data_IF_996706513229
#
_entry.id   IF_996706513229
#
_cell.length_a   1.000
_cell.length_b   1.000
_cell.length_c   1.000
_cell.angle_alpha   90.00
_cell.angle_beta   90.00
_cell.angle_gamma   90.00
#
_symmetry.space_group_name_H-M   'P 1'
#
loop_
_entity.id
_entity.type
_entity.pdbx_description
1 polymer ?
#
# COMPACT_ATOMS: atom_id res chain seq x y z
N UNK A 1 -16.19 -6.25 -13.80
CA UNK A 1 -14.84 -5.70 -13.93
C UNK A 1 -15.32 -5.28 -12.46
N UNK A 2 -14.39 -5.52 -11.66
CA UNK A 2 -14.45 -5.14 -9.78
C UNK A 2 -14.31 -3.95 -10.18
N UNK A 3 -15.43 -3.05 -9.13
CA UNK A 3 -14.79 -1.81 -8.56
C UNK A 3 -13.65 -1.41 -8.27
N UNK A 4 -13.12 -2.02 -7.16
CA UNK A 4 -11.98 -1.78 -6.13
C UNK A 4 -11.17 -2.75 -6.31
N UNK A 5 -9.80 -2.95 -6.64
CA UNK A 5 -8.73 -3.77 -6.41
C UNK A 5 -8.01 -3.18 -5.53
N UNK A 6 -7.02 -4.33 -4.79
CA UNK A 6 -6.05 -3.63 -3.80
C UNK A 6 -4.86 -5.18 -3.74
N UNK A 7 -3.69 -4.45 -3.89
CA UNK A 7 -2.39 -5.70 -3.98
C UNK A 7 -1.13 -5.00 -3.27
N UNK A 8 -0.64 -5.82 -2.42
CA UNK A 8 0.22 -5.91 -1.89
C UNK A 8 1.15 -6.94 -1.22
N UNK A 9 2.05 -6.46 -0.17
CA UNK A 9 3.00 -7.02 0.38
C UNK A 9 2.08 -7.41 1.60
N UNK A 10 3.06 -7.92 2.60
CA UNK A 10 2.64 -8.50 4.14
C UNK A 10 2.43 -6.96 5.05
N UNK A 11 1.90 -5.78 4.40
CA UNK A 11 1.70 -4.66 5.26
C UNK A 11 0.29 -4.41 5.07
N UNK A 12 -0.34 -5.64 4.14
CA UNK A 12 -2.04 -5.79 3.98
C UNK A 12 -2.49 -7.06 4.97
N UNK A 13 -1.79 -7.14 6.08
CA UNK A 13 -1.30 -8.39 7.33
C UNK A 13 -2.00 -7.63 8.37
N UNK A 14 -2.56 -8.23 9.45
CA UNK A 14 -2.12 -8.31 10.45
C UNK A 14 -2.08 -9.02 11.31
N UNK A 15 -1.47 -9.45 12.59
CA UNK A 15 -0.47 -10.22 13.51
C UNK A 15 -1.04 -9.90 14.74
N UNK A 16 -1.41 -11.61 15.17
CA UNK A 16 -1.17 -10.97 17.09
C UNK A 16 -0.16 -12.54 17.61
N UNK A 17 0.63 -11.94 17.84
CA UNK A 17 2.07 -12.94 17.75
C UNK A 17 2.39 -13.42 16.72
N UNK A 18 2.24 -14.83 16.65
CA UNK A 18 2.48 -15.53 15.48
C UNK A 18 1.43 -15.85 14.25
N UNK A 19 -0.05 -15.29 14.95
CA UNK A 19 -0.90 -15.64 13.77
C UNK A 19 -1.11 -14.68 12.88
N UNK A 20 -1.14 -14.96 11.71
CA UNK A 20 -1.41 -13.86 10.30
C UNK A 20 -2.86 -14.05 9.89
N UNK A 21 -3.16 -12.40 10.11
CA UNK A 21 -5.31 -12.10 9.72
C UNK A 21 -4.45 -11.21 8.03
N UNK A 22 -4.99 -11.76 6.81
CA UNK A 22 -5.66 -10.66 6.15
C UNK A 22 -6.70 -9.96 6.33
N UNK A 23 -6.59 -8.85 6.02
CA UNK A 23 -7.52 -7.79 5.85
C UNK A 23 -8.58 -7.90 5.02
N UNK A 24 -8.84 -8.57 3.64
CA UNK A 24 -9.57 -7.74 2.93
C UNK A 24 -11.12 -8.73 3.01
N UNK A 25 -11.38 -9.73 4.12
CA UNK A 25 -12.97 -9.66 4.04
C UNK A 25 -13.49 -8.17 4.58
N UNK A 26 -12.65 -7.77 6.47
CA UNK A 26 -13.12 -7.00 7.16
C UNK A 26 -12.85 -5.34 6.13
N UNK A 27 -11.89 -5.20 5.07
CA UNK A 27 -12.08 -4.63 3.75
C UNK A 27 -13.36 -4.33 3.09
N UNK A 28 -14.13 -5.58 2.87
CA UNK A 28 -15.19 -5.93 2.25
C UNK A 28 -16.36 -4.92 3.09
N UNK A 29 -16.57 -5.21 3.59
CA UNK A 29 -17.55 -4.75 5.14
C UNK A 29 -17.12 -3.13 5.65
N UNK A 30 -16.00 -2.26 5.35
CA UNK A 30 -15.60 -1.05 5.29
C UNK A 30 -16.00 -0.67 4.00
N UNK A 31 -15.59 -1.15 2.78
CA UNK A 31 -15.87 -0.59 1.72
C UNK A 31 -17.63 -0.55 1.46
N UNK A 32 -18.43 -1.47 2.39
CA UNK A 32 -19.66 -1.54 2.33
C UNK A 32 -20.20 -2.66 0.67
N UNK A 33 -18.97 -3.33 0.39
CA UNK A 33 -19.71 -3.64 -0.92
C UNK A 33 -18.74 -5.32 -1.01
N UNK A 34 -19.25 -6.32 -1.46
CA UNK A 34 -18.35 -7.20 -2.19
C UNK A 34 -17.16 -7.15 -3.32
N UNK A 35 -17.47 -6.13 -4.01
CA UNK A 35 -16.78 -5.92 -5.42
C UNK A 35 -15.46 -5.43 -5.30
N UNK A 36 -14.61 -5.88 -4.52
CA UNK A 36 -13.37 -5.98 -3.97
C UNK A 36 -12.04 -7.14 -4.22
N UNK A 37 -11.32 -7.16 -5.50
CA UNK A 37 -10.30 -7.95 -5.55
C UNK A 37 -8.77 -8.03 -4.98
N UNK A 38 -9.01 -8.86 -4.05
CA UNK A 38 -7.74 -8.67 -3.12
C UNK A 38 -6.43 -9.58 -2.98
N UNK A 39 -5.43 -9.20 -3.40
CA UNK A 39 -4.22 -9.67 -2.96
C UNK A 39 -3.23 -9.50 -1.91
N UNK A 40 -2.73 -10.20 -1.49
CA UNK A 40 -1.45 -10.19 -0.46
C UNK A 40 -0.48 -11.15 -0.32
N UNK A 41 0.62 -11.12 -0.91
CA UNK A 41 1.82 -11.90 -1.01
C UNK A 41 3.10 -11.34 0.33
N UNK A 42 2.98 -12.39 0.80
CA UNK A 42 3.93 -12.43 1.61
C UNK A 42 5.34 -12.02 0.99
N UNK A 43 6.33 -11.28 1.56
CA UNK A 43 7.14 -10.89 0.99
C UNK A 43 7.93 -10.19 -0.21
N UNK A 44 6.43 -9.74 -0.50
CA UNK A 44 6.14 -9.39 -2.49
C UNK A 44 7.09 -8.45 -1.92
N UNK A 45 8.29 -8.13 -3.21
CA UNK A 45 8.44 -6.27 -4.07
C UNK A 45 7.70 -6.22 -5.07
N UNK A 46 8.52 -5.39 -6.10
CA UNK A 46 7.72 -5.13 -7.22
C UNK A 46 7.52 -5.69 -8.40
N UNK A 47 8.24 -6.98 -8.55
CA UNK A 47 8.23 -7.88 -9.19
C UNK A 47 6.96 -9.10 -9.19
N UNK A 48 6.86 -9.56 -7.82
CA UNK A 48 5.62 -9.98 -7.83
C UNK A 48 4.42 -9.67 -7.45
N UNK A 49 4.66 -8.48 -7.20
CA UNK A 49 3.11 -7.02 -7.35
C UNK A 49 3.03 -7.54 -9.14
N UNK A 50 3.84 -6.62 -9.67
CA UNK A 50 4.16 -6.96 -11.15
C UNK A 50 3.01 -8.17 -12.43
N UNK A 51 3.34 -9.23 -11.41
CA UNK A 51 3.64 -11.00 -12.13
C UNK A 51 1.96 -11.18 -11.50
N UNK A 52 1.76 -10.68 -10.11
CA UNK A 52 0.10 -10.88 -10.15
C UNK A 52 -0.60 -9.73 -10.79
N UNK A 53 -0.30 -8.61 -11.17
CA UNK A 53 -1.06 -8.07 -11.81
C UNK A 53 -1.14 -8.07 -13.79
N UNK A 54 -0.04 -8.84 -14.21
CA UNK A 54 0.14 -8.82 -15.89
C UNK A 54 -1.26 -10.37 -15.49
N UNK A 55 -0.74 -11.51 -14.67
CA UNK A 55 -1.87 -12.61 -15.17
C UNK A 55 -3.04 -11.87 -14.55
N UNK A 56 -3.85 -10.83 -14.28
CA UNK A 56 -5.08 -10.72 -13.99
C UNK A 56 -5.49 -10.82 -15.22
N UNK A 57 -7.04 -11.01 -15.80
CA UNK A 57 -8.12 -10.38 -16.81
C UNK A 57 -8.42 -9.48 -16.46
N UNK A 58 -8.51 -8.73 -14.60
CA UNK A 58 -9.18 -8.03 -14.41
C UNK A 58 -8.83 -6.26 -14.81
N UNK A 59 -9.80 -5.57 -15.07
CA UNK A 59 -9.36 -4.25 -14.98
C UNK A 59 -10.49 -3.80 -13.30
N UNK A 60 -9.93 -2.11 -13.00
CA UNK A 60 -10.80 -1.66 -11.97
C UNK A 60 -11.19 -0.16 -12.00
N UNK A 61 -11.74 0.29 -11.36
CA UNK A 61 -11.97 1.63 -11.34
C UNK A 61 -10.99 2.14 -10.30
N UNK A 62 -10.85 1.59 -9.04
CA UNK A 62 -9.56 1.62 -8.50
C UNK A 62 -9.00 0.90 -7.91
N UNK A 63 -7.65 0.89 -8.07
CA UNK A 63 -7.04 0.07 -7.80
C UNK A 63 -6.06 0.36 -6.58
N UNK A 64 -5.70 -0.41 -5.43
CA UNK A 64 -4.66 0.00 -4.87
C UNK A 64 -3.43 -0.30 -4.90
N UNK A 65 -2.31 -0.30 -4.29
CA UNK A 65 -1.21 -0.65 -4.32
C UNK A 65 -0.60 -0.80 -2.77
N UNK A 66 0.26 -1.38 -2.27
CA UNK A 66 0.69 -1.26 -0.53
C UNK A 66 2.20 -2.00 -1.02
N UNK A 67 2.59 -0.74 -0.88
CA UNK A 67 4.49 -1.24 -0.97
C UNK A 67 5.09 -1.29 -0.35
N UNK A 68 5.97 -1.66 0.86
CA UNK A 68 6.87 -1.55 2.22
C UNK A 68 8.01 -2.82 1.42
N UNK A 69 8.26 -2.37 0.42
CA UNK A 69 9.65 -2.55 0.06
C UNK A 69 10.67 -3.56 0.38
N UNK A 70 10.18 -5.01 0.44
CA UNK A 70 10.76 -5.72 0.45
C UNK A 70 12.25 -6.71 -0.23
N UNK A 71 12.17 -5.61 -1.27
CA UNK A 71 13.21 -5.80 -2.67
C UNK A 71 14.20 -4.19 -2.10
N UNK A 72 14.25 -3.77 -1.26
CA UNK A 72 15.22 -2.58 -1.32
C UNK A 72 15.53 -1.75 -0.03
N UNK A 73 15.62 -3.13 0.90
CA UNK A 73 15.86 -2.79 2.48
C UNK A 73 17.26 -2.63 2.41
N UNK A 74 18.15 -3.50 2.18
CA UNK A 74 19.54 -3.92 2.57
C UNK A 74 20.37 -2.38 1.57
N UNK A 75 20.01 -1.99 0.68
CA UNK A 75 21.14 -1.19 -0.20
C UNK A 75 20.27 -0.55 -0.87
N UNK A 76 21.09 -0.06 -2.02
CA UNK A 76 20.38 1.09 -3.27
C UNK A 76 19.73 0.24 -3.62
N UNK A 77 18.66 0.84 -4.65
CA UNK A 77 17.55 0.02 -5.54
C UNK A 77 18.32 -0.36 -6.73
N UNK A 78 18.52 -1.39 -7.20
CA UNK A 78 19.29 -2.51 -7.59
C UNK A 78 18.24 -2.11 -9.33
N UNK A 79 19.15 -2.34 -10.24
CA UNK A 79 18.25 -1.80 -11.69
C UNK A 79 17.39 -2.59 -12.32
N UNK A 80 17.01 -3.97 -11.75
CA UNK A 80 15.77 -4.49 -12.34
C UNK A 80 15.17 -4.66 -11.05
N UNK A 81 15.27 -3.71 -10.27
CA UNK A 81 13.68 -3.58 -9.03
C UNK A 81 13.23 -2.00 -9.94
N UNK A 82 13.99 -1.35 -10.49
CA UNK A 82 13.92 -0.03 -10.88
C UNK A 82 13.35 -0.32 -12.52
N UNK A 83 13.47 -1.01 -13.28
CA UNK A 83 13.15 -1.51 -14.38
C UNK A 83 11.41 -2.20 -14.42
N UNK A 84 11.16 -2.95 -13.37
CA UNK A 84 10.09 -3.66 -12.55
C UNK A 84 9.36 -2.61 -12.01
N UNK A 85 9.44 -1.14 -11.64
CA UNK A 85 9.05 -0.37 -11.27
C UNK A 85 8.62 0.46 -12.41
N UNK A 86 9.23 1.20 -13.54
CA UNK A 86 8.76 1.40 -14.82
C UNK A 86 7.74 0.38 -15.42
N UNK A 87 7.92 -0.87 -15.26
CA UNK A 87 6.72 -1.97 -16.10
C UNK A 87 5.54 -2.15 -14.78
N UNK A 88 5.61 -2.08 -13.63
CA UNK A 88 4.44 -1.72 -13.10
C UNK A 88 3.70 -0.47 -13.32
N UNK A 89 4.26 0.89 -13.37
CA UNK A 89 3.62 2.06 -13.53
C UNK A 89 3.11 2.08 -15.33
N UNK A 90 3.26 1.77 -16.21
CA UNK A 90 2.63 1.64 -17.29
C UNK A 90 1.49 0.07 -16.78
N UNK A 91 1.51 -0.56 -16.20
CA UNK A 91 0.45 -1.63 -15.94
C UNK A 91 -0.56 -0.64 -15.29
N UNK A 92 -0.19 0.00 -14.57
CA UNK A 92 -1.67 -0.04 -13.96
C UNK A 92 -2.84 0.94 -14.44
N UNK A 93 -1.51 1.97 -15.07
CA UNK A 93 -2.80 2.85 -16.23
C UNK A 93 -3.35 2.30 -17.08
N UNK A 94 -2.92 1.05 -17.53
CA UNK A 94 -3.92 0.23 -18.27
C UNK A 94 -4.94 -0.63 -17.71
N UNK A 95 -4.49 -0.80 -16.46
CA UNK A 95 -5.34 -2.21 -15.87
C UNK A 95 -6.81 -0.92 -14.43
N UNK A 96 -6.48 0.25 -14.45
CA UNK A 96 -7.20 1.06 -13.45
C UNK A 96 -7.70 2.67 -14.09
N UNK A 97 -8.67 2.75 -13.87
CA UNK A 97 -9.21 4.20 -14.00
C UNK A 97 -8.36 5.27 -12.99
N UNK A 98 -8.22 5.03 -11.47
CA UNK A 98 -7.37 5.72 -10.78
C UNK A 98 -6.67 4.27 -10.03
N UNK A 99 -5.48 5.06 -9.47
CA UNK A 99 -4.75 4.10 -8.64
C UNK A 99 -4.32 5.11 -7.53
N UNK A 100 -4.42 4.53 -6.57
CA UNK A 100 -3.62 4.90 -5.53
C UNK A 100 -2.40 4.02 -4.65
N UNK A 101 -1.11 4.56 -5.02
CA UNK A 101 0.14 3.88 -3.65
C UNK A 101 -0.19 4.33 -2.18
N UNK A 102 -0.12 3.26 -1.61
CA UNK A 102 0.93 3.21 0.08
C UNK A 102 1.89 3.05 -0.28
N UNK A 103 2.76 3.28 -0.20
CA UNK A 103 4.33 3.31 -0.13
C UNK A 103 4.58 3.78 1.24
N UNK A 104 4.55 2.58 2.21
CA UNK A 104 5.16 3.02 3.48
C UNK A 104 6.48 3.07 3.36
N UNK A 105 6.95 3.44 4.65
CA UNK A 105 6.47 3.37 5.96
C UNK A 105 8.09 2.89 6.51
N UNK A 106 8.82 4.36 7.29
CA UNK A 106 10.31 4.84 7.41
C UNK A 106 10.23 4.75 9.08
N UNK A 107 11.36 3.85 9.21
CA UNK A 107 12.30 3.47 10.30
C UNK A 107 12.97 4.69 11.20
N UNK A 108 14.01 5.22 10.16
CA UNK A 108 14.87 6.29 9.96
C UNK A 108 14.46 8.14 10.24
N UNK A 109 13.58 8.24 9.12
CA UNK A 109 13.40 9.32 9.09
C UNK A 109 12.17 9.91 10.14
N UNK A 110 11.87 9.54 11.26
CA UNK A 110 10.57 9.37 12.13
C UNK A 110 10.79 10.10 13.30
N UNK A 111 9.30 9.91 13.69
CA UNK A 111 9.51 10.64 15.23
C UNK A 111 10.00 9.30 16.55
N UNK A 112 10.52 10.16 17.47
CA UNK A 112 11.59 9.27 18.45
C UNK A 112 10.67 8.24 18.66
N UNK A 113 9.35 8.03 18.78
CA UNK A 113 8.44 6.57 18.68
C UNK A 113 8.91 5.11 17.85
N UNK A 114 9.50 5.89 17.11
CA UNK A 114 9.80 4.81 15.38
C UNK A 114 11.45 4.30 16.04
N UNK A 115 12.22 4.74 16.62
CA UNK A 115 13.38 4.56 17.47
C UNK A 115 13.30 3.15 18.10
N UNK A 116 12.16 2.73 18.98
CA UNK A 116 12.18 1.63 19.08
C UNK A 116 11.87 0.49 18.11
N UNK A 117 11.26 0.74 17.18
CA UNK A 117 11.46 -0.72 15.90
C UNK A 117 12.52 -0.19 15.34
N UNK A 118 13.43 0.48 15.07
CA UNK A 118 14.28 0.85 14.55
C UNK A 118 15.33 -0.68 14.73
N UNK A 119 15.47 -1.16 15.96
CA UNK A 119 16.29 -1.96 16.48
C UNK A 119 16.40 -3.58 16.13
N UNK A 120 14.95 -3.57 15.88
CA UNK A 120 14.04 -4.46 15.61
C UNK A 120 13.74 -4.80 13.77
N UNK A 121 13.69 -3.54 13.22
CA UNK A 121 14.08 -3.45 11.52
C UNK A 121 15.59 -4.18 11.14
N UNK A 122 16.86 -3.65 11.70
CA UNK A 122 17.78 -4.17 11.81
C UNK A 122 17.72 -5.81 12.07
N UNK A 123 17.24 -6.08 12.55
CA UNK A 123 17.33 -7.95 12.81
C UNK A 123 17.01 -8.43 11.30
N UNK A 124 15.73 -7.31 10.56
CA UNK A 124 15.19 -7.93 9.22
C UNK A 124 15.99 -7.57 7.78
N UNK A 125 17.41 -7.42 8.25
CA UNK A 125 18.30 -6.77 7.03
C UNK A 125 17.68 -4.72 6.91
N UNK A 126 16.33 -4.46 7.31
CA UNK A 126 16.39 -2.88 7.42
C UNK A 126 17.35 -2.47 7.18
N UNK A 127 18.45 -1.61 6.41
CA UNK A 127 18.74 -0.22 6.49
C UNK A 127 18.28 0.92 6.24
N UNK A 128 19.20 2.08 7.23
CA UNK A 128 19.01 3.58 7.25
C UNK A 128 18.67 4.28 5.67
N UNK A 129 19.20 3.32 4.57
CA UNK A 129 18.78 3.35 3.12
C UNK A 129 17.56 2.94 2.54
N UNK A 130 16.71 2.38 3.11
CA UNK A 130 15.91 1.78 2.94
C UNK A 130 14.57 2.97 2.85
N UNK A 131 14.94 3.78 3.79
CA UNK A 131 14.43 4.77 4.17
C UNK A 131 14.14 6.08 2.64
N UNK A 132 15.69 6.23 2.21
CA UNK A 132 16.20 6.59 1.12
C UNK A 132 15.50 6.27 -0.40
N UNK A 133 15.53 4.77 -0.61
CA UNK A 133 14.88 3.71 -1.39
C UNK A 133 13.51 4.29 -1.56
N UNK A 134 12.77 4.22 -0.32
CA UNK A 134 11.69 4.43 -0.51
C UNK A 134 10.72 5.68 -1.28
N UNK A 135 11.65 6.86 -0.52
CA UNK A 135 11.72 8.12 -1.03
C UNK A 135 11.73 8.34 -2.75
N UNK A 136 13.03 8.27 -3.10
CA UNK A 136 13.04 7.72 -4.44
C UNK A 136 11.97 6.70 -5.48
N UNK A 137 11.07 6.31 -4.79
CA UNK A 137 10.11 5.34 -5.21
C UNK A 137 8.92 6.23 -5.42
N UNK A 138 8.53 7.13 -4.10
CA UNK A 138 7.78 8.42 -4.38
C UNK A 138 7.90 8.93 -5.38
N UNK A 139 9.15 9.63 -5.03
CA UNK A 139 9.45 10.71 -6.21
C UNK A 139 9.07 10.26 -7.90
N UNK A 140 9.45 8.54 -8.25
CA UNK A 140 9.07 7.96 -9.46
C UNK A 140 7.65 8.26 -9.50
N UNK A 141 6.95 7.89 -8.85
CA UNK A 141 5.48 7.84 -9.00
C UNK A 141 5.13 9.31 -9.01
N UNK A 142 5.00 9.85 -8.25
CA UNK A 142 4.69 11.67 -8.21
C UNK A 142 5.13 12.11 -9.28
N UNK A 143 6.40 11.89 -10.01
CA UNK A 143 6.40 12.98 -11.23
C UNK A 143 5.62 12.11 -12.77
N UNK A 144 4.73 10.62 -12.25
CA UNK A 144 4.37 10.35 -13.35
C UNK A 144 2.79 10.75 -12.88
N UNK A 145 2.02 11.49 -12.05
CA UNK A 145 1.14 11.52 -11.05
C UNK A 145 0.27 10.74 -10.39
N UNK A 146 0.94 10.07 -10.27
CA UNK A 146 0.17 9.14 -9.34
C UNK A 146 -0.01 9.57 -7.67
N UNK A 147 -1.40 9.30 -7.40
CA UNK A 147 -1.86 9.79 -5.84
C UNK A 147 -1.08 8.74 -5.18
N UNK A 148 0.16 9.73 -4.09
CA UNK A 148 1.40 8.59 -3.23
C UNK A 148 0.85 8.94 -1.90
N UNK A 149 0.62 8.15 -1.21
CA UNK A 149 0.61 7.88 0.36
C UNK A 149 1.47 7.57 0.95
N UNK A 150 2.04 7.98 1.88
CA UNK A 150 2.82 7.13 3.30
C UNK A 150 2.25 7.30 4.23
N UNK A 151 2.65 5.99 5.11
CA UNK A 151 1.98 5.43 6.19
C UNK A 151 2.97 6.11 7.30
N UNK A 152 3.69 6.96 7.13
CA UNK A 152 4.08 7.62 8.36
C UNK A 152 4.27 7.83 9.57
N UNK A 153 3.01 9.01 9.80
CA UNK A 153 2.38 9.49 10.68
C UNK A 153 1.17 7.93 11.19
N UNK A 154 1.18 7.02 10.66
CA UNK A 154 0.20 5.75 11.00
C UNK A 154 1.37 4.94 11.36
N UNK A 155 2.83 4.80 11.10
CA UNK A 155 3.50 4.37 12.13
C UNK A 155 3.29 4.62 13.34
N UNK A 156 3.93 5.70 13.29
CA UNK A 156 3.66 6.47 15.11
C UNK A 156 2.69 6.46 15.85
N UNK A 157 1.49 5.92 15.16
CA UNK A 157 0.20 5.60 15.76
C UNK A 157 -0.68 4.07 16.19
N UNK A 158 -0.27 3.50 14.88
CA UNK A 158 -0.49 2.13 14.96
C UNK A 158 0.54 1.53 15.86
N UNK A 159 0.25 0.56 16.47
CA UNK A 159 0.66 -0.56 16.71
C UNK A 159 1.27 -1.19 15.85
N UNK A 160 2.56 -1.55 15.75
CA UNK A 160 3.57 -3.00 15.36
C UNK A 160 2.97 -3.98 16.56
N UNK A 161 2.93 -5.12 16.03
CA UNK A 161 3.18 -6.41 15.77
C UNK A 161 4.44 -6.84 16.75
N UNK A 162 5.27 -7.46 18.14
CA UNK A 162 6.21 -8.27 18.45
C UNK A 162 7.33 -8.10 17.51
N UNK A 163 6.93 -8.39 16.02
CA UNK A 163 8.37 -8.31 15.60
C UNK A 163 8.95 -7.40 15.13
N UNK A 164 7.84 -5.85 15.21
CA UNK A 164 8.50 -4.93 15.03
C UNK A 164 8.23 -4.41 13.58
N UNK A 165 7.71 -5.46 12.44
CA UNK A 165 7.34 -4.48 11.19
C UNK A 165 5.92 -4.89 10.66
N UNK A 166 5.18 -5.50 11.12
CA UNK A 166 3.62 -6.20 10.70
C UNK A 166 2.67 -5.39 11.57
N UNK A 167 2.16 -4.33 11.32
CA UNK A 167 0.75 -4.14 11.96
C UNK A 167 0.24 -5.41 13.12
N UNK A 168 0.03 -4.61 14.85
CA UNK A 168 -0.93 -5.84 15.37
C UNK A 168 -2.27 -5.79 14.96
N UNK A 169 -2.79 -6.90 15.37
CA UNK A 169 -4.46 -6.89 15.20
C UNK A 169 -5.53 -6.24 15.82
N UNK A 170 -4.99 -5.13 16.85
CA UNK A 170 -5.62 -3.90 17.26
C UNK A 170 -5.84 -3.25 16.11
N UNK A 171 -5.16 -2.85 15.38
CA UNK A 171 -5.57 -1.73 14.12
C UNK A 171 -5.76 -2.34 13.15
N UNK A 172 -6.78 -3.22 12.97
CA UNK A 172 -6.77 -3.87 11.98
C UNK A 172 -8.35 -2.99 11.28
N UNK A 173 -8.78 -2.22 12.04
CA UNK A 173 -10.14 -1.29 12.03
C UNK A 173 -9.62 -0.35 11.20
N UNK A 174 -8.58 0.05 11.95
CA UNK A 174 -8.17 1.79 11.65
C UNK A 174 -7.56 1.34 10.21
N UNK A 175 -6.72 0.45 10.13
CA UNK A 175 -6.16 -0.62 7.94
C UNK A 175 -7.25 -0.45 7.88
N UNK A 176 -8.21 -0.70 8.03
CA UNK A 176 -9.10 -1.34 6.72
C UNK A 176 -10.30 0.10 6.64
N UNK A 177 -10.18 0.69 7.63
CA UNK A 177 -10.68 1.94 7.11
C UNK A 177 -10.28 3.21 6.16
N UNK A 178 -9.15 3.23 6.45
CA UNK A 178 -7.70 4.00 5.95
C UNK A 178 -8.04 3.39 4.60
N UNK A 179 -8.14 2.03 4.28
CA UNK A 179 -7.97 1.35 2.79
C UNK A 179 -9.25 2.07 2.40
N UNK A 180 -10.21 1.75 3.06
CA UNK A 180 -11.62 2.25 2.48
C UNK A 180 -11.75 3.60 1.86
N UNK A 181 -11.16 4.40 2.71
CA UNK A 181 -11.29 5.98 2.14
C UNK A 181 -10.13 6.08 0.76
N UNK A 182 -9.73 5.27 0.75
CA UNK A 182 -8.41 6.00 -0.12
C UNK A 182 -8.84 4.80 -1.36
N UNK A 183 -9.44 4.01 -1.41
CA UNK A 183 -9.95 3.36 -2.29
C UNK A 183 -11.43 3.67 -3.29
N UNK A 184 -12.18 4.53 -2.14
CA UNK A 184 -13.12 5.38 -2.51
C UNK A 184 -12.72 6.49 -3.07
N UNK A 185 -12.33 7.00 -4.04
CA UNK A 185 -12.98 8.49 -4.12
C UNK A 185 -13.74 9.60 -4.00
N UNK A 186 -13.40 10.78 -3.19
CA UNK A 186 -14.31 11.21 -2.76
C UNK A 186 -15.60 11.79 -4.19
N UNK A 187 -16.43 11.24 -3.33
CA UNK A 187 -17.59 11.81 -4.41
C UNK A 187 -17.43 13.25 -4.93
N UNK A 188 -17.08 12.86 -6.35
CA UNK A 188 -16.84 13.78 -7.05
C UNK A 188 -18.31 14.80 -6.64
N UNK A 189 -17.94 16.15 -6.18
CA UNK A 189 -19.73 16.96 -5.50
C UNK A 189 -20.55 16.65 -6.98
N UNK A 190 -21.43 16.06 -6.44
CA UNK A 190 -22.77 15.84 -7.44
C UNK A 190 -22.82 17.41 -8.08
N UNK A 191 -22.48 18.14 -9.33
CA UNK A 191 -22.52 18.92 -10.18
C UNK A 191 -23.57 18.46 -11.42
N UNK A 192 -24.77 17.87 -10.77
CA UNK A 192 -25.81 17.93 -11.06
C UNK A 192 -25.82 19.30 -10.49
N UNK A 193 -25.62 20.56 -10.62
CA UNK A 193 -26.76 21.13 -11.24
C UNK A 193 -28.06 21.34 -11.68
N UNK A 194 -29.01 20.98 -10.27
CA UNK A 194 -30.43 20.86 -10.62
C UNK A 194 -30.84 21.13 -11.97
N UNK A 195 -31.36 20.85 -13.23
CA UNK A 195 -32.12 20.84 -13.85
C UNK A 195 -33.19 21.11 -12.91
N UNK A 196 -33.73 22.55 -12.50
CA UNK A 196 -35.22 22.99 -11.75
C UNK A 196 -34.80 23.77 -12.25
N UNK A 197 -36.17 24.62 -13.40
CA UNK A 197 -37.27 24.73 -14.16
C UNK A 197 -37.33 26.51 -14.02
N UNK A 198 -37.30 27.05 -14.93
CA UNK A 198 -38.48 27.98 -15.33
C UNK A 198 -37.40 28.67 -16.70
#
# INVERSE_FOLDING_TARGET
>A
MPRFGLIGDSSLYVKSGRHVRRVGSQLRESLGTTDLWYRAVANAGVKEILHMLKNTSLTFATLGISYFGNDITEGRIRPEVQAAWQELMNLVEEKAQHVVFVVGGSYWLGAETLRKYADKAKQYGITPQYDENLAQVRTWLSHRGHTVHNFQKQLGRWQLNGDGIHWDVDVAEELCATWADLLSPPRLLATTREVLVA
#
